data_IF_724328265870
#
_entry.id   IF_724328265870
#
_cell.length_a   1.000
_cell.length_b   1.000
_cell.length_c   1.000
_cell.angle_alpha   90.00
_cell.angle_beta   90.00
_cell.angle_gamma   90.00
#
_symmetry.space_group_name_H-M   'P 1'
#
loop_
_entity.id
_entity.type
_entity.pdbx_description
1 polymer ?
#
# COMPACT_ATOMS: atom_id res chain seq x y z
N UNK A 1 10.74 1.87 16.91
CA UNK A 1 8.87 1.36 16.43
C UNK A 1 8.38 1.13 17.35
N UNK A 2 7.60 1.20 18.04
CA UNK A 2 7.30 0.50 19.38
C UNK A 2 6.24 -0.37 18.82
N UNK A 3 6.93 -2.01 19.28
CA UNK A 3 5.74 -3.00 18.72
C UNK A 3 4.51 -2.36 20.34
N UNK A 4 3.84 -2.14 19.80
CA UNK A 4 2.03 -2.28 20.86
C UNK A 4 1.60 -3.84 21.02
N UNK A 5 2.15 -4.88 21.63
CA UNK A 5 1.58 -6.00 21.65
C UNK A 5 -0.13 -6.07 22.10
N UNK A 6 -0.69 -6.39 21.00
CA UNK A 6 -1.81 -6.58 21.09
C UNK A 6 -2.66 -7.70 22.01
N UNK A 7 -3.18 -7.58 23.17
CA UNK A 7 -3.69 -8.56 23.74
C UNK A 7 -5.08 -8.52 23.28
N UNK A 8 -5.71 -9.91 22.76
CA UNK A 8 -7.14 -10.08 21.96
C UNK A 8 -8.14 -9.51 23.14
N UNK A 9 -8.64 -8.73 22.84
CA UNK A 9 -9.59 -8.45 23.78
C UNK A 9 -10.52 -9.79 23.96
N UNK A 10 -10.58 -10.41 24.98
CA UNK A 10 -11.43 -11.54 25.76
C UNK A 10 -13.25 -11.20 25.07
N UNK A 11 -12.98 -11.98 23.83
CA UNK A 11 -14.64 -12.09 23.25
C UNK A 11 -15.33 -12.99 24.17
N UNK A 12 -15.68 -12.42 25.21
CA UNK A 12 -16.93 -12.81 26.06
C UNK A 12 -18.16 -13.06 26.22
N UNK A 13 -18.87 -14.24 25.76
CA UNK A 13 -20.44 -14.05 25.17
C UNK A 13 -21.15 -14.39 26.56
N UNK A 14 -21.82 -12.66 26.51
CA UNK A 14 -22.44 -12.32 27.33
C UNK A 14 -23.98 -13.12 27.99
N UNK A 15 -24.12 -13.68 26.02
CA UNK A 15 -25.77 -14.27 25.84
C UNK A 15 -26.31 -15.05 26.77
N UNK A 16 -27.25 -15.73 27.60
CA UNK A 16 -28.01 -16.97 28.02
C UNK A 16 -28.66 -16.89 26.90
N UNK A 17 -28.57 -18.14 25.83
CA UNK A 17 -29.01 -18.81 24.84
C UNK A 17 -28.47 -18.95 23.61
N UNK A 18 -29.32 -19.42 22.42
CA UNK A 18 -28.74 -19.66 21.07
C UNK A 18 -27.97 -18.56 20.47
N UNK A 19 -26.79 -18.35 20.75
CA UNK A 19 -26.00 -17.86 20.18
C UNK A 19 -24.85 -17.87 19.13
N UNK A 20 -24.68 -17.23 18.12
CA UNK A 20 -23.66 -17.17 17.27
C UNK A 20 -22.68 -16.24 17.23
N UNK A 21 -21.39 -15.99 16.76
CA UNK A 21 -20.38 -15.12 16.59
C UNK A 21 -19.82 -15.59 14.95
N UNK A 22 -19.75 -14.77 14.23
CA UNK A 22 -19.46 -14.72 12.97
C UNK A 22 -18.36 -14.17 12.13
N UNK A 23 -17.79 -14.20 11.44
CA UNK A 23 -16.86 -13.04 10.76
C UNK A 23 -17.65 -13.12 9.29
N UNK A 24 -17.64 -11.73 8.87
CA UNK A 24 -18.93 -11.30 7.89
C UNK A 24 -18.07 -10.35 7.30
N UNK A 25 -16.85 -9.66 7.39
CA UNK A 25 -15.90 -9.23 6.76
C UNK A 25 -15.08 -9.41 6.79
N UNK A 26 -14.08 -9.60 5.71
CA UNK A 26 -12.66 -9.45 6.43
C UNK A 26 -11.54 -8.40 5.63
N UNK A 27 -11.47 -7.71 6.09
CA UNK A 27 -10.14 -6.33 5.79
C UNK A 27 -9.04 -6.52 5.04
N UNK A 28 -9.18 -5.55 4.26
CA UNK A 28 -8.07 -5.64 3.17
C UNK A 28 -7.61 -6.84 2.49
N UNK A 29 -8.85 -7.42 1.89
CA UNK A 29 -9.01 -8.76 0.64
C UNK A 29 -9.68 -8.27 -0.47
N UNK A 30 -9.26 -8.58 -1.63
CA UNK A 30 -10.12 -8.80 -2.84
C UNK A 30 -11.54 -9.67 -2.65
N UNK A 31 -12.52 -9.65 -2.82
CA UNK A 31 -13.37 -10.47 -2.54
C UNK A 31 -14.15 -10.38 -4.51
N UNK A 32 -15.24 -11.23 -4.25
CA UNK A 32 -15.95 -11.59 -5.79
C UNK A 32 -16.24 -9.96 -6.82
N UNK A 33 -16.34 -9.36 -5.64
CA UNK A 33 -17.32 -8.13 -6.50
C UNK A 33 -15.97 -7.17 -6.96
N UNK A 34 -14.82 -7.44 -6.48
CA UNK A 34 -13.34 -6.42 -6.66
C UNK A 34 -13.33 -5.19 -5.77
N UNK A 35 -14.36 -5.59 -4.78
CA UNK A 35 -14.29 -4.74 -3.57
C UNK A 35 -13.39 -5.28 -2.34
N UNK A 36 -12.43 -4.15 -2.00
CA UNK A 36 -11.68 -4.44 -0.37
C UNK A 36 -11.96 -3.22 0.22
N UNK A 37 -12.74 -4.15 1.03
CA UNK A 37 -13.02 -3.29 2.66
C UNK A 37 -12.20 -2.95 3.66
N UNK A 38 -11.93 -1.47 3.60
CA UNK A 38 -11.04 -1.39 4.97
C UNK A 38 -11.59 -1.29 6.44
N UNK A 39 -10.35 -1.46 7.19
CA UNK A 39 -11.15 -1.68 9.01
C UNK A 39 -11.68 -0.49 9.35
N UNK A 40 -11.66 0.55 8.87
CA UNK A 40 -12.77 1.87 9.04
C UNK A 40 -14.41 2.17 9.01
N UNK A 41 -14.33 1.11 7.55
CA UNK A 41 -15.30 0.92 6.48
C UNK A 41 -16.79 0.55 7.59
N UNK A 42 -16.60 -0.03 8.41
CA UNK A 42 -17.87 -0.39 8.56
C UNK A 42 -17.97 -0.20 10.57
N UNK A 43 -19.23 0.23 10.94
CA UNK A 43 -19.38 1.08 12.35
C UNK A 43 -19.26 -0.11 13.52
N UNK A 44 -18.50 -0.19 14.60
CA UNK A 44 -17.87 -0.87 15.46
C UNK A 44 -19.14 -0.07 16.27
N UNK A 45 -19.71 -1.39 16.90
CA UNK A 45 -20.51 -1.27 17.97
C UNK A 45 -22.02 -1.03 18.43
N UNK A 46 -22.22 -1.22 16.79
CA UNK A 46 -23.58 -0.93 16.47
C UNK A 46 -25.06 -2.41 15.96
N UNK A 47 -26.23 -2.22 16.88
CA UNK A 47 -26.74 -3.24 16.90
C UNK A 47 -27.40 -3.46 15.39
N UNK A 48 -27.48 -4.73 15.09
CA UNK A 48 -28.26 -5.06 13.40
C UNK A 48 -29.17 -6.55 13.55
N UNK A 49 -30.18 -5.88 12.76
CA UNK A 49 -30.81 -7.41 12.67
C UNK A 49 -29.85 -8.68 12.00
N UNK A 50 -30.37 -9.43 11.97
CA UNK A 50 -29.95 -10.70 11.52
C UNK A 50 -30.95 -11.36 10.25
N UNK A 51 -31.05 -10.85 9.45
CA UNK A 51 -31.45 -11.20 8.05
C UNK A 51 -31.78 -13.19 8.05
N UNK A 52 -32.80 -13.78 7.67
CA UNK A 52 -33.15 -14.55 6.85
C UNK A 52 -32.20 -15.12 6.08
N UNK A 53 -31.95 -16.38 5.93
CA UNK A 53 -30.84 -16.92 5.11
C UNK A 53 -30.54 -16.55 3.75
N UNK A 54 -29.36 -16.17 3.25
CA UNK A 54 -29.15 -15.58 1.29
C UNK A 54 -30.01 -14.68 1.71
N UNK A 55 -29.95 -13.63 2.64
CA UNK A 55 -30.58 -11.98 2.28
C UNK A 55 -32.08 -12.35 2.33
N UNK A 56 -33.11 -13.23 2.88
CA UNK A 56 -34.42 -13.47 2.81
C UNK A 56 -35.43 -11.89 3.24
N UNK A 57 -34.78 -11.70 4.41
CA UNK A 57 -35.90 -10.59 4.85
C UNK A 57 -35.73 -9.00 4.11
N UNK A 58 -34.92 -9.25 3.11
CA UNK A 58 -35.57 -8.34 1.92
C UNK A 58 -36.49 -8.34 0.99
N UNK A 59 -36.50 -9.61 0.99
CA UNK A 59 -37.96 -10.18 0.14
C UNK A 59 -39.65 -10.08 0.97
N UNK A 60 -39.34 -11.54 1.36
CA UNK A 60 -40.54 -12.07 2.36
C UNK A 60 -40.70 -12.82 3.58
N UNK A 61 -39.34 -12.91 4.37
CA UNK A 61 -38.75 -13.37 5.10
C UNK A 61 -38.44 -12.89 6.44
N UNK A 62 -39.42 -12.48 7.53
CA UNK A 62 -39.06 -12.43 8.98
C UNK A 62 -37.23 -11.98 9.19
N UNK A 63 -37.14 -11.18 10.04
CA UNK A 63 -35.89 -11.25 10.70
C UNK A 63 -35.59 -12.46 11.53
N UNK A 64 -34.43 -13.40 11.73
CA UNK A 64 -34.02 -14.60 12.41
C UNK A 64 -33.36 -14.40 13.40
N UNK A 65 -33.22 -13.23 13.87
CA UNK A 65 -32.32 -12.80 14.99
C UNK A 65 -31.63 -11.11 15.19
N UNK A 66 -30.90 -11.11 15.87
CA UNK A 66 -29.93 -9.94 16.39
C UNK A 66 -28.69 -9.83 16.73
N UNK A 67 -27.99 -8.89 16.56
CA UNK A 67 -26.52 -8.56 17.22
C UNK A 67 -26.36 -7.39 16.86
N UNK A 68 -24.34 -7.59 17.72
CA UNK A 68 -23.63 -6.46 18.02
C UNK A 68 -22.82 -6.67 16.98
N UNK A 69 -22.25 -5.43 16.10
CA UNK A 69 -20.98 -5.88 15.59
C UNK A 69 -19.69 -5.49 16.25
N UNK A 70 -18.67 -5.81 16.13
CA UNK A 70 -17.40 -5.35 16.35
C UNK A 70 -16.59 -5.55 15.69
N UNK A 71 -15.81 -4.58 15.22
CA UNK A 71 -14.44 -4.49 14.21
C UNK A 71 -13.43 -4.15 14.96
N UNK A 72 -12.18 -5.05 14.67
CA UNK A 72 -11.23 -5.07 15.10
C UNK A 72 -9.89 -4.73 13.54
N UNK A 73 -8.81 -4.31 13.53
CA UNK A 73 -7.91 -4.59 12.83
C UNK A 73 -8.03 -5.62 11.22
N UNK A 74 -8.64 -6.57 11.41
CA UNK A 74 -8.57 -7.81 10.47
C UNK A 74 -9.88 -7.77 9.88
N UNK A 75 -11.14 -7.64 11.08
CA UNK A 75 -12.51 -7.76 10.23
C UNK A 75 -13.40 -7.32 11.16
N UNK A 76 -14.50 -7.67 10.50
CA UNK A 76 -15.93 -7.43 11.26
C UNK A 76 -16.40 -8.52 11.39
N UNK A 77 -17.13 -8.79 13.13
CA UNK A 77 -17.39 -9.78 13.83
C UNK A 77 -19.01 -9.47 13.93
N UNK A 78 -19.73 -10.23 13.80
CA UNK A 78 -21.48 -10.27 14.42
C UNK A 78 -21.82 -11.24 15.21
N UNK A 79 -21.97 -10.60 16.85
CA UNK A 79 -22.47 -11.77 17.77
C UNK A 79 -23.37 -11.19 18.31
N UNK A 80 -24.35 -12.59 17.49
CA UNK A 80 -25.75 -12.43 17.90
C UNK A 80 -26.56 -13.35 18.56
N UNK A 81 -28.33 -13.36 18.52
CA UNK A 81 -28.65 -14.44 19.21
C UNK A 81 -30.01 -14.72 18.36
N UNK A 82 -30.49 -15.57 17.87
CA UNK A 82 -31.90 -16.35 17.45
C UNK A 82 -33.17 -15.90 17.94
N UNK A 83 -34.05 -15.34 16.86
CA UNK A 83 -35.06 -15.34 17.95
C UNK A 83 -36.17 -16.24 18.18
N UNK A 84 -36.99 -16.11 19.25
CA UNK A 84 -37.77 -17.48 19.67
C UNK A 84 -38.84 -17.68 18.56
N UNK A 85 -38.91 -17.93 16.82
CA UNK A 85 -39.58 -17.86 16.06
C UNK A 85 -39.28 -19.41 15.44
N UNK A 86 -40.17 -19.98 14.40
CA UNK A 86 -39.61 -20.94 13.98
C UNK A 86 -38.33 -20.54 13.35
N UNK A 87 -38.48 -19.95 12.23
CA UNK A 87 -37.31 -19.16 11.28
C UNK A 87 -36.11 -18.86 11.80
N UNK A 88 -36.39 -18.60 13.37
CA UNK A 88 -34.97 -18.59 14.17
C UNK A 88 -34.12 -19.99 14.83
N UNK A 89 -35.07 -20.54 14.99
CA UNK A 89 -34.54 -21.93 15.21
C UNK A 89 -34.52 -22.79 13.96
N UNK A 90 -35.04 -22.53 13.33
CA UNK A 90 -34.75 -23.88 12.18
C UNK A 90 -33.23 -23.45 11.59
N UNK A 91 -32.98 -21.79 11.71
CA UNK A 91 -31.72 -21.15 10.80
C UNK A 91 -30.10 -21.32 11.92
N UNK A 92 -30.63 -21.79 13.72
CA UNK A 92 -29.66 -22.00 14.17
C UNK A 92 -29.34 -23.12 13.84
N UNK A 93 -30.57 -24.58 13.95
CA UNK A 93 -30.03 -25.79 13.47
C UNK A 93 -29.27 -26.04 12.22
N UNK A 94 -29.65 -25.52 11.15
CA UNK A 94 -28.95 -25.39 10.15
C UNK A 94 -27.34 -25.29 10.01
N UNK A 95 -27.59 -23.37 10.43
CA UNK A 95 -26.01 -23.15 10.73
C UNK A 95 -25.42 -24.31 11.72
N UNK A 96 -25.77 -24.96 12.66
CA UNK A 96 -24.90 -25.83 13.56
C UNK A 96 -24.83 -27.15 12.51
N UNK A 97 -25.25 -27.26 11.94
CA UNK A 97 -25.21 -28.86 10.72
C UNK A 97 -24.26 -28.88 9.32
N UNK A 98 -24.58 -27.23 8.78
CA UNK A 98 -23.55 -26.70 8.13
C UNK A 98 -22.11 -26.86 8.31
N UNK A 99 -22.05 -26.25 9.60
CA UNK A 99 -21.00 -26.20 10.52
C UNK A 99 -19.92 -25.36 9.66
N UNK A 100 -18.52 -25.62 9.21
CA UNK A 100 -18.10 -24.44 8.35
C UNK A 100 -17.92 -24.13 6.60
N UNK A 101 -19.32 -25.13 6.67
CA UNK A 101 -19.60 -24.63 4.65
C UNK A 101 -20.71 -23.08 5.39
N UNK A 102 -20.69 -22.97 6.26
CA UNK A 102 -22.00 -21.96 6.33
C UNK A 102 -20.70 -20.74 6.26
N UNK A 103 -21.38 -19.60 5.30
CA UNK A 103 -20.65 -18.57 5.33
C UNK A 103 -21.85 -17.16 5.58
N UNK A 104 -21.33 -16.05 5.78
CA UNK A 104 -21.95 -14.90 6.08
C UNK A 104 -21.73 -13.35 4.90
N UNK A 105 -22.49 -12.71 4.76
CA UNK A 105 -22.71 -11.54 4.14
C UNK A 105 -23.48 -10.76 5.05
N UNK A 106 -23.76 -9.31 4.18
CA UNK A 106 -24.37 -8.08 4.86
C UNK A 106 -24.97 -8.04 4.06
N UNK A 107 -25.72 -7.12 4.48
CA UNK A 107 -26.74 -5.60 3.67
C UNK A 107 -26.05 -4.19 4.07
N UNK A 108 -25.81 -3.61 2.98
CA UNK A 108 -25.56 -2.18 3.46
C UNK A 108 -25.62 -1.27 1.87
N UNK A 109 -25.40 -0.36 2.47
CA UNK A 109 -25.09 1.42 1.06
C UNK A 109 -23.57 1.75 1.24
N UNK A 110 -22.86 1.83 0.10
CA UNK A 110 -21.37 2.26 -0.02
C UNK A 110 -21.68 3.64 0.16
N UNK A 111 -21.34 4.70 1.64
CA UNK A 111 -21.64 6.22 1.77
C UNK A 111 -20.12 6.56 1.06
N UNK A 112 -19.01 6.11 1.40
CA UNK A 112 -17.69 6.45 0.42
C UNK A 112 -16.69 5.64 0.28
N UNK A 113 -16.36 5.52 -0.85
CA UNK A 113 -15.58 4.70 -1.35
C UNK A 113 -14.67 5.01 -2.77
N UNK A 114 -13.29 4.55 -3.08
CA UNK A 114 -12.34 4.59 -4.25
C UNK A 114 -11.98 3.78 -4.98
N UNK A 115 -11.73 4.10 -6.07
CA UNK A 115 -11.01 3.02 -7.28
C UNK A 115 -9.76 3.37 -7.22
N UNK A 116 -8.82 1.91 -7.39
CA UNK A 116 -7.39 1.70 -7.15
C UNK A 116 -6.86 0.32 -7.93
N UNK A 117 -5.47 0.30 -7.34
CA UNK A 117 -5.06 -0.61 -7.65
C UNK A 117 -5.01 -1.71 -6.40
N UNK A 118 -5.00 -2.70 -6.08
CA UNK A 118 -4.73 -3.65 -4.86
C UNK A 118 -3.92 -4.94 -5.34
N UNK A 119 -3.02 -5.21 -5.23
CA UNK A 119 -2.07 -6.13 -5.94
C UNK A 119 -1.51 -5.67 -7.33
N UNK A 120 -1.53 -5.20 -8.06
CA UNK A 120 -1.95 -4.77 -9.54
C UNK A 120 -3.24 -5.16 -10.06
N UNK A 121 -4.18 -5.41 -9.29
CA UNK A 121 -5.70 -5.24 -9.77
C UNK A 121 -6.67 -4.64 -9.60
N UNK A 122 -7.13 -3.72 -10.40
CA UNK A 122 -8.29 -2.57 -10.32
C UNK A 122 -9.30 -3.67 -9.14
N UNK A 123 -9.49 -2.34 -8.23
CA UNK A 123 -10.26 -2.56 -7.29
C UNK A 123 -11.32 -1.70 -6.30
N UNK A 124 -12.00 -1.65 -6.29
CA UNK A 124 -13.22 -0.70 -5.41
C UNK A 124 -12.08 -0.64 -3.75
N UNK A 125 -11.97 1.11 -3.12
CA UNK A 125 -11.84 0.24 -1.61
C UNK A 125 -13.05 1.06 -1.09
N UNK A 126 -13.53 0.13 0.03
CA UNK A 126 -14.21 0.50 1.09
C UNK A 126 -14.38 1.48 2.05
N UNK A 127 -14.57 2.61 2.14
CA UNK A 127 -13.88 3.67 2.88
C UNK A 127 -15.19 3.33 4.28
N UNK A 128 -16.41 3.79 3.83
CA UNK A 128 -17.16 4.01 4.59
C UNK A 128 -18.36 3.06 4.19
N UNK A 129 -19.97 2.46 5.40
CA UNK A 129 -21.14 2.08 4.85
C UNK A 129 -21.32 2.43 5.62
N UNK A 130 -23.03 2.39 4.92
CA UNK A 130 -23.91 2.17 5.98
C UNK A 130 -24.93 0.80 6.04
N UNK A 131 -24.48 0.13 7.42
CA UNK A 131 -24.90 -1.24 7.40
C UNK A 131 -26.16 -0.91 8.10
N UNK A 132 -26.95 -2.23 7.15
CA UNK A 132 -28.21 -2.44 7.88
C UNK A 132 -28.29 -3.80 8.05
N UNK A 133 -28.02 -4.73 7.72
CA UNK A 133 -28.35 -5.75 8.65
C UNK A 133 -26.80 -7.48 8.25
N UNK A 134 -26.64 -8.17 9.44
CA UNK A 134 -25.81 -9.04 8.88
C UNK A 134 -26.42 -10.84 8.51
N UNK A 135 -26.37 -11.57 7.40
CA UNK A 135 -26.92 -12.76 6.99
C UNK A 135 -26.06 -14.35 6.75
N UNK A 136 -26.41 -15.38 7.20
CA UNK A 136 -25.62 -16.55 6.66
C UNK A 136 -26.21 -16.59 5.27
N UNK A 137 -25.29 -17.48 4.60
CA UNK A 137 -25.12 -17.29 3.02
C UNK A 137 -24.71 -18.35 2.56
N UNK A 138 -24.75 -19.30 1.49
CA UNK A 138 -24.48 -20.01 0.88
C UNK A 138 -22.88 -19.73 0.05
N UNK A 139 -23.05 -18.90 -0.49
CA UNK A 139 -21.69 -18.12 -0.78
C UNK A 139 -21.55 -16.67 -0.27
N UNK A 140 -20.82 -16.27 0.54
CA UNK A 140 -20.15 -15.11 0.94
C UNK A 140 -19.52 -14.47 -0.59
N UNK A 141 -19.60 -13.32 -0.71
CA UNK A 141 -18.52 -12.67 -1.78
C UNK A 141 -17.21 -12.41 -1.04
N UNK A 142 -17.01 -12.58 -0.05
CA UNK A 142 -15.62 -12.48 0.68
C UNK A 142 -15.43 -14.09 1.16
N UNK A 143 -14.79 -14.88 0.77
CA UNK A 143 -14.51 -15.98 0.55
C UNK A 143 -13.85 -16.54 2.28
N UNK A 144 -13.40 -15.64 3.19
CA UNK A 144 -13.21 -15.93 4.43
C UNK A 144 -14.07 -15.92 5.32
N UNK A 145 -15.41 -15.43 4.84
CA UNK A 145 -16.20 -15.15 6.06
C UNK A 145 -16.83 -16.47 6.46
N UNK A 146 -17.37 -17.42 7.79
CA UNK A 146 -17.32 -17.91 8.92
C UNK A 146 -18.16 -17.69 10.04
N UNK A 147 -18.55 -18.96 10.53
CA UNK A 147 -19.31 -19.30 11.80
C UNK A 147 -17.93 -19.19 12.45
N UNK A 148 -17.46 -18.15 13.66
CA UNK A 148 -16.47 -18.56 15.18
C UNK A 148 -16.76 -19.16 15.75
N UNK A 149 -18.27 -19.26 16.19
CA UNK A 149 -18.63 -20.04 17.13
C UNK A 149 -19.82 -20.28 17.46
N UNK A 150 -20.35 -21.29 17.60
CA UNK A 150 -22.69 -21.35 17.59
C UNK A 150 -22.73 -21.87 18.96
N UNK A 151 -23.28 -21.36 19.78
CA UNK A 151 -23.68 -22.11 21.18
C UNK A 151 -24.60 -23.16 20.73
N UNK A 152 -24.10 -24.44 20.98
CA UNK A 152 -24.47 -25.77 21.77
C UNK A 152 -25.34 -25.85 22.97
N UNK A 153 -26.22 -25.78 23.68
CA UNK A 153 -26.97 -25.78 25.06
C UNK A 153 -26.29 -27.14 25.53
N UNK A 154 -24.98 -27.83 25.10
CA UNK A 154 -24.50 -28.79 25.25
C UNK A 154 -22.93 -28.82 25.38
N UNK A 155 -22.54 -27.80 24.66
CA UNK A 155 -20.99 -27.46 24.58
C UNK A 155 -20.46 -27.38 25.59
N UNK A 156 -19.47 -28.73 26.51
CA UNK A 156 -18.44 -28.68 27.28
C UNK A 156 -17.63 -27.13 27.37
N UNK A 157 -17.30 -26.67 28.66
CA UNK A 157 -16.28 -25.69 28.28
C UNK A 157 -14.68 -26.23 28.44
N UNK A 158 -14.62 -27.14 27.86
CA UNK A 158 -13.58 -28.15 27.70
C UNK A 158 -13.60 -27.83 25.52
N UNK A 159 -14.50 -28.69 24.84
CA UNK A 159 -14.96 -28.16 23.71
C UNK A 159 -14.89 -26.94 22.95
N UNK A 160 -15.05 -25.53 24.12
CA UNK A 160 -15.00 -24.29 23.69
C UNK A 160 -13.67 -23.80 23.39
N UNK A 161 -12.83 -24.31 24.80
CA UNK A 161 -11.58 -24.10 24.64
C UNK A 161 -10.66 -24.70 23.07
N UNK A 162 -10.96 -25.40 23.62
CA UNK A 162 -10.39 -26.54 22.32
C UNK A 162 -10.41 -25.77 20.88
N UNK A 163 -11.54 -25.42 20.41
CA UNK A 163 -12.14 -24.90 18.86
C UNK A 163 -11.08 -23.35 19.21
N UNK A 164 -11.41 -22.70 20.75
CA UNK A 164 -10.74 -21.30 20.52
C UNK A 164 -9.29 -21.61 20.07
N UNK A 165 -8.30 -22.47 20.99
CA UNK A 165 -6.93 -22.69 21.05
C UNK A 165 -6.69 -23.55 19.25
N UNK A 166 -7.31 -23.95 18.39
CA UNK A 166 -7.11 -24.31 17.27
C UNK A 166 -7.10 -23.53 16.36
N UNK A 167 -8.75 -22.34 16.48
CA UNK A 167 -8.80 -21.26 15.76
C UNK A 167 -7.34 -20.43 16.16
N UNK A 168 -6.76 -19.96 17.33
CA UNK A 168 -5.59 -18.80 17.27
C UNK A 168 -4.58 -19.65 16.60
N UNK A 169 -4.62 -20.97 16.84
CA UNK A 169 -3.17 -21.81 15.86
C UNK A 169 -3.33 -21.22 14.46
N UNK A 170 -4.35 -21.58 14.06
CA UNK A 170 -4.32 -21.46 12.65
C UNK A 170 -4.31 -20.12 12.27
N UNK A 171 -4.88 -19.20 12.96
CA UNK A 171 -4.64 -17.76 12.95
C UNK A 171 -2.97 -17.39 13.15
N UNK A 172 -2.47 -18.02 13.83
CA UNK A 172 -0.68 -17.48 13.84
C UNK A 172 -0.14 -18.42 12.96
N UNK A 173 -0.67 -19.29 12.44
CA UNK A 173 0.43 -20.04 11.22
C UNK A 173 -0.21 -19.28 9.68
N UNK A 174 -1.20 -19.09 9.68
CA UNK A 174 -1.59 -18.25 8.29
C UNK A 174 -0.90 -16.81 8.22
N UNK A 175 -0.82 -16.28 9.98
CA UNK A 175 0.29 -15.05 9.97
C UNK A 175 2.09 -15.42 9.89
N UNK A 176 2.53 -16.12 10.12
CA UNK A 176 3.42 -16.38 9.85
C UNK A 176 3.84 -16.97 8.82
N UNK A 177 3.13 -17.49 7.75
CA UNK A 177 3.44 -17.86 7.03
C UNK A 177 3.19 -16.74 5.89
N UNK A 178 2.63 -16.20 6.01
CA UNK A 178 2.55 -14.21 5.58
C UNK A 178 3.92 -13.29 5.62
N UNK A 179 4.32 -13.53 7.01
CA UNK A 179 5.22 -12.85 7.64
C UNK A 179 6.95 -13.61 6.50
N UNK A 180 6.40 -14.65 6.91
CA UNK A 180 7.66 -15.63 6.27
C UNK A 180 8.37 -15.32 4.80
N UNK A 181 7.02 -14.88 3.62
CA UNK A 181 6.76 -14.61 2.47
C UNK A 181 7.23 -13.01 2.28
N UNK A 182 6.54 -12.36 2.93
CA UNK A 182 7.25 -10.86 3.15
C UNK A 182 8.75 -10.79 3.09
N UNK A 183 9.28 -11.58 4.29
CA UNK A 183 10.60 -11.60 4.72
C UNK A 183 11.36 -12.26 3.40
N UNK A 184 10.68 -13.29 2.80
CA UNK A 184 11.30 -13.63 1.33
C UNK A 184 11.37 -12.75 0.45
N UNK A 185 10.84 -12.06 -0.38
CA UNK A 185 10.60 -11.12 -1.02
C UNK A 185 11.40 -9.71 -1.03
N UNK A 186 11.44 -9.11 0.23
CA UNK A 186 12.27 -8.10 1.20
C UNK A 186 13.45 -8.69 0.93
N UNK A 187 14.34 -10.07 0.88
CA UNK A 187 15.38 -10.88 1.02
C UNK A 187 16.47 -10.92 -0.54
N UNK A 188 15.15 -11.27 -1.29
CA UNK A 188 14.98 -11.85 -2.91
C UNK A 188 15.58 -9.82 -3.42
N UNK A 189 14.72 -8.77 -2.80
CA UNK A 189 15.04 -7.18 -3.33
C UNK A 189 16.14 -7.24 -2.97
N UNK A 190 16.72 -7.28 -1.61
CA UNK A 190 18.04 -6.88 -1.52
C UNK A 190 19.49 -7.57 -2.37
N UNK A 191 19.08 -8.65 -2.46
CA UNK A 191 19.76 -9.36 -3.20
C UNK A 191 19.74 -9.06 -4.97
N UNK A 192 18.60 -8.33 -5.32
CA UNK A 192 18.51 -7.80 -6.54
C UNK A 192 19.48 -6.89 -6.51
N UNK A 193 19.02 -5.61 -5.33
CA UNK A 193 19.63 -4.41 -5.18
C UNK A 193 21.35 -4.62 -5.10
N UNK A 194 21.84 -5.53 -4.50
CA UNK A 194 23.33 -5.72 -4.44
C UNK A 194 24.10 -6.55 -5.66
N UNK A 195 23.07 -6.97 -6.31
CA UNK A 195 23.83 -7.27 -7.92
C UNK A 195 24.30 -6.55 -8.61
N UNK A 196 22.83 -6.09 -8.91
CA UNK A 196 22.97 -4.74 -9.34
C UNK A 196 23.62 -3.45 -8.95
N UNK A 197 24.08 -3.14 -7.68
CA UNK A 197 25.21 -2.37 -7.50
C UNK A 197 26.81 -3.33 -7.75
N UNK A 198 26.67 -4.33 -8.00
CA UNK A 198 28.08 -4.47 -8.10
C UNK A 198 28.12 -4.27 -9.62
N UNK A 199 27.03 -4.97 -10.55
CA UNK A 199 27.02 -4.95 -12.23
C UNK A 199 27.10 -3.48 -12.50
N UNK A 200 26.82 -2.24 -11.31
CA UNK A 200 27.03 -0.97 -12.04
C UNK A 200 28.35 -0.71 -11.60
N UNK A 201 29.14 -1.23 -10.83
CA UNK A 201 30.16 -0.76 -10.26
C UNK A 201 31.66 -1.87 -11.24
N UNK A 202 31.24 -2.82 -11.54
CA UNK A 202 31.89 -3.34 -12.70
C UNK A 202 32.04 -2.85 -14.50
N UNK A 203 30.32 -2.23 -14.38
CA UNK A 203 30.96 -1.54 -15.88
C UNK A 203 30.45 -0.60 -16.02
N UNK A 204 30.05 0.34 -14.76
CA UNK A 204 30.01 1.92 -14.93
C UNK A 204 30.88 2.78 -14.89
N UNK A 205 30.44 4.06 -14.93
CA UNK A 205 31.45 5.24 -14.04
C UNK A 205 31.26 5.09 -13.11
N UNK A 206 32.67 5.66 -12.40
CA UNK A 206 32.57 6.24 -10.89
C UNK A 206 32.34 7.69 -11.28
N UNK A 207 31.60 8.42 -9.85
CA UNK A 207 31.85 10.14 -9.87
C UNK A 207 32.13 10.32 -8.31
N UNK A 208 32.96 11.40 -8.34
CA UNK A 208 33.51 12.19 -6.84
C UNK A 208 32.61 13.42 -6.72
N UNK A 209 32.49 13.59 -5.63
CA UNK A 209 31.41 15.46 -5.47
C UNK A 209 33.33 15.69 -4.88
N UNK A 210 32.70 17.06 -5.07
CA UNK A 210 33.91 18.36 -4.71
C UNK A 210 34.97 18.50 -5.74
N UNK A 211 34.67 18.82 -7.33
CA UNK A 211 35.20 19.44 -8.15
C UNK A 211 35.10 20.77 -8.46
N UNK A 212 33.99 21.66 -7.80
CA UNK A 212 33.63 22.81 -7.73
C UNK A 212 34.34 23.49 -8.34
N UNK A 213 35.75 23.62 -7.80
CA UNK A 213 36.66 24.52 -7.62
C UNK A 213 37.45 24.35 -9.48
N UNK A 214 37.51 23.30 -10.26
CA UNK A 214 37.84 23.14 -11.55
C UNK A 214 37.08 23.26 -12.46
N UNK A 215 35.78 23.84 -12.24
CA UNK A 215 34.99 24.41 -13.15
C UNK A 215 34.94 25.61 -13.15
N UNK A 216 35.11 26.27 -14.86
CA UNK A 216 35.11 27.57 -15.01
C UNK A 216 33.99 28.43 -14.52
N UNK A 217 34.16 29.47 -14.60
CA UNK A 217 33.67 30.35 -13.64
C UNK A 217 32.36 30.53 -15.19
N UNK A 218 32.53 30.88 -15.75
CA UNK A 218 31.82 31.30 -17.24
C UNK A 218 30.78 29.82 -16.96
N UNK A 219 31.00 28.37 -16.54
CA UNK A 219 30.29 27.53 -17.44
C UNK A 219 29.21 27.82 -15.84
N UNK A 220 29.95 28.22 -14.49
CA UNK A 220 28.60 28.00 -13.20
C UNK A 220 28.23 29.28 -13.45
N UNK A 221 28.41 30.79 -14.13
CA UNK A 221 27.40 31.23 -14.80
C UNK A 221 26.35 31.40 -15.46
N UNK A 222 26.53 30.56 -16.74
CA UNK A 222 25.88 29.74 -17.44
C UNK A 222 24.84 29.11 -16.83
N UNK A 223 25.10 27.89 -15.74
CA UNK A 223 24.05 27.64 -15.16
C UNK A 223 23.63 28.00 -14.35
N UNK A 224 23.86 29.04 -13.18
CA UNK A 224 23.28 29.46 -12.67
C UNK A 224 22.47 30.74 -13.75
N UNK A 225 22.76 31.15 -14.66
CA UNK A 225 21.72 32.38 -15.63
C UNK A 225 20.61 30.99 -16.10
N UNK A 226 20.42 29.74 -16.62
CA UNK A 226 20.23 28.97 -16.82
C UNK A 226 18.71 28.03 -15.56
N UNK A 227 19.67 28.71 -14.68
CA UNK A 227 18.25 28.54 -13.38
C UNK A 227 17.77 29.74 -13.01
N UNK A 228 18.13 30.55 -13.36
CA UNK A 228 17.20 31.85 -13.38
C UNK A 228 16.31 32.39 -14.33
N UNK A 229 16.65 31.64 -15.72
CA UNK A 229 15.58 30.99 -16.49
C UNK A 229 14.43 30.83 -16.45
N UNK A 230 14.98 29.04 -16.45
CA UNK A 230 13.77 28.21 -16.25
C UNK A 230 13.35 27.62 -14.78
N UNK A 231 14.00 27.99 -14.17
CA UNK A 231 13.38 27.46 -12.49
C UNK A 231 11.95 27.84 -12.32
N UNK A 232 12.05 29.64 -12.96
CA UNK A 232 10.53 30.45 -12.34
C UNK A 232 9.16 30.07 -13.59
N UNK A 233 9.63 29.35 -15.34
CA UNK A 233 8.97 28.70 -16.12
C UNK A 233 8.22 27.58 -15.64
N UNK A 234 9.16 26.77 -14.85
CA UNK A 234 8.92 25.64 -14.71
C UNK A 234 8.18 26.03 -12.96
N UNK A 235 7.72 27.03 -12.56
CA UNK A 235 6.85 27.20 -11.05
C UNK A 235 7.99 26.93 -9.52
N UNK A 236 9.66 27.00 -10.01
CA UNK A 236 10.37 26.77 -8.53
C UNK A 236 10.95 28.42 -8.55
N UNK A 237 10.64 27.97 -7.20
CA UNK A 237 11.39 29.17 -6.57
C UNK A 237 13.44 29.31 -7.24
N UNK A 238 13.79 30.27 -7.85
CA UNK A 238 14.73 29.63 -8.40
C UNK A 238 16.32 30.23 -7.10
N UNK A 239 15.73 30.96 -6.03
CA UNK A 239 16.46 30.98 -5.13
C UNK A 239 16.85 30.09 -3.92
N UNK A 240 15.96 29.15 -4.13
CA UNK A 240 16.01 28.23 -3.27
C UNK A 240 16.69 26.56 -3.90
N UNK A 241 16.92 27.02 -5.36
CA UNK A 241 17.79 25.94 -6.08
C UNK A 241 19.20 25.97 -5.86
N UNK A 242 19.78 25.20 -5.43
CA UNK A 242 21.33 24.56 -5.25
C UNK A 242 22.11 23.97 -6.14
N UNK A 243 23.23 24.34 -6.64
CA UNK A 243 23.98 23.50 -7.88
C UNK A 243 25.16 22.96 -7.16
N UNK A 244 25.33 21.51 -7.21
CA UNK A 244 26.14 21.39 -7.32
C UNK A 244 27.26 20.47 -7.68
N UNK A 245 28.37 20.01 -8.18
CA UNK A 245 29.39 19.56 -8.57
C UNK A 245 29.95 18.37 -8.96
N UNK A 246 29.93 17.51 -9.65
CA UNK A 246 30.58 16.21 -9.87
C UNK A 246 31.71 15.95 -10.91
N UNK A 247 32.57 14.75 -10.90
CA UNK A 247 33.40 14.59 -11.89
C UNK A 247 33.34 13.34 -12.20
N UNK A 248 33.49 12.39 -13.25
CA UNK A 248 34.01 11.31 -13.50
C UNK A 248 35.36 11.36 -13.21
N UNK A 249 35.52 9.92 -12.54
CA UNK A 249 36.60 9.56 -11.84
C UNK A 249 37.78 9.39 -13.10
N UNK A 250 38.73 9.72 -13.51
CA UNK A 250 39.47 10.29 -14.76
C UNK A 250 40.19 8.80 -14.91
N UNK A 251 39.76 7.89 -16.17
CA UNK A 251 40.33 6.63 -16.33
C UNK A 251 41.71 6.71 -16.82
N UNK A 252 42.78 7.47 -15.90
CA UNK A 252 44.30 7.73 -15.98
C UNK A 252 45.24 6.20 -16.08
N UNK A 253 44.24 5.08 -15.82
CA UNK A 253 45.22 4.10 -15.56
C UNK A 253 46.08 3.97 -14.10
N UNK A 254 45.93 4.83 -13.14
CA UNK A 254 46.03 5.03 -11.82
C UNK A 254 44.67 3.96 -11.20
N UNK A 255 44.60 2.91 -10.96
CA UNK A 255 43.85 2.50 -10.25
C UNK A 255 42.83 3.51 -9.05
N UNK A 256 41.84 3.78 -9.64
CA UNK A 256 40.72 4.48 -9.12
C UNK A 256 40.22 2.96 -7.90
N UNK A 257 40.66 4.11 -7.12
CA UNK A 257 40.33 3.35 -5.53
C UNK A 257 39.09 3.22 -5.24
N UNK A 258 38.30 2.80 -4.88
CA UNK A 258 37.18 2.74 -4.56
C UNK A 258 36.47 3.25 -3.39
N UNK A 259 37.65 3.95 -2.70
CA UNK A 259 37.90 5.06 -1.32
C UNK A 259 37.63 6.23 -1.59
N UNK A 260 37.69 6.73 -3.09
CA UNK A 260 36.65 8.17 -3.72
C UNK A 260 36.06 8.07 -4.71
N UNK A 261 35.17 6.92 -4.44
CA UNK A 261 34.13 7.50 -5.20
C UNK A 261 32.59 7.08 -4.43
N UNK A 262 31.87 8.24 -4.67
CA UNK A 262 30.95 8.34 -4.40
C UNK A 262 29.52 8.10 -4.63
N UNK A 263 29.56 7.86 -6.08
CA UNK A 263 28.58 6.86 -6.93
C UNK A 263 28.73 6.30 -7.68
N UNK A 264 28.28 5.79 -8.29
CA UNK A 264 28.57 4.85 -9.37
C UNK A 264 26.98 5.22 -10.57
N UNK A 265 27.42 5.29 -11.97
CA UNK A 265 26.28 5.26 -12.99
C UNK A 265 26.20 4.35 -14.05
N UNK A 266 25.10 3.61 -14.33
CA UNK A 266 25.37 3.04 -15.81
C UNK A 266 26.18 3.71 -17.25
N UNK A 267 25.34 5.16 -16.51
CA UNK A 267 26.24 5.55 -18.57
C UNK A 267 26.86 6.82 -17.95
N UNK A 268 27.15 7.88 -18.65
CA UNK A 268 27.90 8.99 -18.53
C UNK A 268 26.61 10.02 -17.93
N UNK A 269 26.77 10.66 -16.75
CA UNK A 269 25.78 11.98 -16.80
C UNK A 269 26.21 13.28 -16.66
N UNK A 270 25.41 14.20 -17.48
CA UNK A 270 25.74 15.32 -17.69
C UNK A 270 24.86 16.37 -16.52
N UNK A 271 24.12 15.73 -15.89
CA UNK A 271 23.24 16.17 -14.71
C UNK A 271 22.71 15.08 -13.78
N UNK A 272 22.25 15.25 -12.77
CA UNK A 272 21.10 14.24 -12.16
C UNK A 272 20.66 15.80 -11.36
N UNK A 273 19.52 15.01 -10.61
CA UNK A 273 18.59 15.70 -9.32
C UNK A 273 18.07 14.43 -8.47
N UNK A 274 17.37 14.62 -7.37
CA UNK A 274 16.91 13.57 -6.26
C UNK A 274 15.81 13.90 -5.72
N UNK A 275 14.72 14.52 -6.77
CA UNK A 275 13.24 14.94 -6.14
C UNK A 275 12.75 14.29 -4.51
N UNK A 276 12.99 13.11 -4.69
CA UNK A 276 12.60 12.93 -3.46
C UNK A 276 13.30 12.37 -2.21
N UNK A 277 14.62 12.90 -2.16
CA UNK A 277 15.64 13.28 -1.27
C UNK A 277 15.98 14.43 -0.84
N UNK A 278 15.92 15.51 -2.35
CA UNK A 278 16.40 17.22 -2.33
C UNK A 278 15.44 17.48 -3.15
N UNK A 279 14.86 17.75 -3.13
CA UNK A 279 13.57 18.79 -4.10
C UNK A 279 14.33 20.04 -4.47
N UNK A 280 16.15 20.57 -4.14
CA UNK A 280 16.11 21.84 -4.58
C UNK A 280 18.06 21.87 -4.71
N UNK A 281 18.05 20.53 -5.02
CA UNK A 281 19.80 20.31 -5.42
C UNK A 281 19.60 19.45 -6.91
N UNK A 282 20.18 20.21 -7.63
CA UNK A 282 20.61 19.96 -8.98
C UNK A 282 22.55 19.84 -8.74
N UNK A 283 22.74 18.62 -9.41
CA UNK A 283 24.47 18.11 -9.19
C UNK A 283 24.60 17.98 -10.93
N UNK A 284 25.87 18.68 -11.14
CA UNK A 284 26.02 18.81 -12.62
C UNK A 284 27.38 18.26 -12.68
N UNK A 285 27.30 17.92 -13.91
CA UNK A 285 29.16 17.06 -14.35
C UNK A 285 29.81 18.38 -14.57
N UNK A 286 30.87 18.34 -14.12
CA UNK A 286 31.83 19.85 -14.02
C UNK A 286 32.72 19.42 -15.68
N UNK A 287 32.66 18.56 -16.62
CA UNK A 287 32.93 18.56 -17.83
C UNK A 287 31.71 19.38 -18.43
N UNK A 288 30.69 20.04 -18.47
CA UNK A 288 29.96 20.68 -18.68
C UNK A 288 30.52 21.67 -19.71
N UNK A 289 30.24 22.07 -20.59
CA UNK A 289 30.08 23.25 -21.30
C UNK A 289 29.30 24.54 -21.19
N UNK A 290 29.50 25.69 -21.52
CA UNK A 290 28.45 27.02 -21.52
C UNK A 290 27.00 26.54 -22.08
N UNK A 291 27.21 26.18 -23.05
CA UNK A 291 26.18 25.78 -24.07
C UNK A 291 25.42 24.30 -23.32
N UNK A 292 26.13 23.15 -22.92
CA UNK A 292 25.54 22.55 -22.00
C UNK A 292 24.37 22.84 -21.03
N UNK A 293 24.96 23.70 -19.98
CA UNK A 293 24.18 24.04 -19.11
C UNK A 293 23.29 24.48 -19.21
N UNK A 294 23.04 24.96 -20.29
CA UNK A 294 21.25 25.65 -20.92
C UNK A 294 20.77 24.41 -21.40
N UNK A 295 20.93 23.26 -21.63
CA UNK A 295 20.24 21.89 -21.94
C UNK A 295 20.01 21.03 -20.77
N UNK A 296 21.30 20.90 -20.01
CA UNK A 296 21.08 20.14 -18.97
C UNK A 296 20.21 20.36 -17.41
N UNK A 297 20.76 21.74 -17.43
CA UNK A 297 19.94 22.26 -16.03
C UNK A 297 18.47 22.47 -15.64
N UNK A 298 17.55 22.87 -17.21
CA UNK A 298 16.41 23.05 -17.68
C UNK A 298 15.94 21.44 -17.27
N UNK A 299 16.28 20.44 -17.91
CA UNK A 299 16.56 19.03 -17.99
C UNK A 299 16.23 18.75 -16.40
N UNK A 300 17.11 18.62 -15.68
CA UNK A 300 16.95 18.40 -14.47
C UNK A 300 15.79 19.25 -13.28
N UNK A 301 15.79 20.01 -13.82
CA UNK A 301 14.38 21.29 -13.25
C UNK A 301 13.20 21.09 -13.15
N UNK A 302 12.94 20.12 -14.97
CA UNK A 302 12.39 19.39 -15.33
C UNK A 302 11.76 18.28 -14.13
N UNK A 303 12.69 17.94 -14.03
CA UNK A 303 12.22 16.12 -13.05
C UNK A 303 12.20 16.66 -11.52
N UNK A 304 12.58 18.05 -11.30
CA UNK A 304 12.34 18.42 -10.07
C UNK A 304 10.88 19.08 -9.69
N UNK A 305 10.14 19.46 -10.69
CA UNK A 305 8.60 19.98 -11.02
C UNK A 305 8.04 18.98 -11.03
N UNK A 306 8.41 18.10 -11.84
CA UNK A 306 7.24 17.24 -12.66
C UNK A 306 7.97 15.55 -12.23
N UNK A 307 7.99 14.67 -10.88
CA UNK A 307 8.86 14.15 -10.27
C UNK A 307 7.71 12.90 -10.76
N UNK A 308 7.00 12.64 -11.01
CA UNK A 308 5.99 11.89 -12.29
C UNK A 308 6.36 11.81 -13.66
N UNK A 309 6.85 12.61 -14.45
CA UNK A 309 7.51 12.35 -15.60
C UNK A 309 8.23 11.17 -16.02
N UNK A 310 8.12 10.67 -17.14
CA UNK A 310 9.05 9.52 -17.93
C UNK A 310 10.42 10.87 -18.21
N UNK A 311 11.43 9.78 -18.21
CA UNK A 311 12.43 10.48 -19.26
C UNK A 311 12.47 10.50 -20.75
N UNK A 312 11.46 9.95 -20.98
CA UNK A 312 11.14 10.37 -22.10
C UNK A 312 10.23 11.79 -22.70
N UNK A 313 9.46 12.36 -21.74
CA UNK A 313 8.86 13.25 -21.49
C UNK A 313 9.77 14.41 -20.98
N UNK A 314 10.74 14.24 -20.12
CA UNK A 314 11.79 15.23 -19.92
C UNK A 314 12.70 15.53 -21.02
N UNK A 315 12.98 14.65 -22.13
CA UNK A 315 13.81 15.33 -23.19
C UNK A 315 13.12 15.63 -24.22
N UNK A 316 12.17 15.30 -24.44
CA UNK A 316 10.87 16.09 -25.13
C UNK A 316 10.35 17.77 -24.55
N UNK A 317 10.86 17.96 -23.41
CA UNK A 317 11.14 19.35 -22.78
C UNK A 317 12.65 19.75 -22.91
N UNK A 318 13.65 19.07 -22.87
CA UNK A 318 14.78 19.34 -23.32
C UNK A 318 14.98 19.82 -24.70
N UNK A 319 14.63 19.38 -25.38
CA UNK A 319 14.50 19.34 -27.55
C UNK A 319 13.78 20.52 -27.44
N UNK A 320 12.80 20.62 -26.70
CA UNK A 320 11.93 22.01 -27.04
C UNK A 320 12.73 23.20 -26.36
N UNK A 321 13.33 23.41 -25.31
CA UNK A 321 14.38 24.24 -24.52
C UNK A 321 15.23 24.15 -25.95
N UNK A 322 15.97 23.12 -26.05
CA UNK A 322 16.96 23.39 -27.44
C UNK A 322 16.46 24.06 -28.54
N UNK A 323 15.52 23.99 -29.34
CA UNK A 323 14.82 24.27 -30.16
C UNK A 323 14.68 25.97 -29.83
N UNK A 324 13.69 26.60 -28.78
CA UNK A 324 13.49 28.03 -28.73
C UNK A 324 14.91 28.91 -28.52
N UNK A 325 15.90 28.01 -28.14
CA UNK A 325 17.44 29.09 -28.19
C UNK A 325 17.38 29.44 -29.30
N UNK A 326 17.51 28.05 -30.18
CA UNK A 326 17.76 28.39 -31.82
C UNK A 326 16.79 29.16 -32.25
N UNK A 327 15.63 30.07 -32.33
CA UNK A 327 14.91 30.66 -32.45
C UNK A 327 12.97 30.12 -33.01
N UNK A 328 13.46 28.56 -33.15
CA UNK A 328 12.37 27.69 -34.17
C UNK A 328 11.28 27.83 -32.79
#
# INVERSE_FOLDING_TARGET
MERKSYEPADVELKSTGKGVVAAFSIFNEVDSDLDVVLPEAIPHGVEVPMSAFNHKSWEDQLPVGKGVVSVDGRRATFTATFFDTTGGKDTYETLKQLGPLARWSWGFDVVDSERGAFNGQRVRFIKKVRLYEVSPVLRGANDNTRTLAIKSTDATRAELRRIRDDLYRDILMESKARLDDECRREALRCEVERLYANYVKAVGVGYSYDRESIVPQTVRDAARAAVGVYAPELGLDRDRIRLNWFSAEDDTGASVKDEFVDFWSERPLLGRCRPKMASDVIELNSSLTEDDCWNVVPHELRHISHPEESEEDVRLYESWVRLRRMGY
#
